data_IF_413808007331
#
_entry.id   IF_413808007331
#
_cell.length_a   1.000
_cell.length_b   1.000
_cell.length_c   1.000
_cell.angle_alpha   90.00
_cell.angle_beta   90.00
_cell.angle_gamma   90.00
#
_symmetry.space_group_name_H-M   'P 1'
#
loop_
_entity.id
_entity.type
_entity.pdbx_description
1 polymer ?
#
# COMPACT_ATOMS: atom_id res chain seq x y z
N UNK A 1 37.26 19.54 -44.16
CA UNK A 1 38.13 19.84 -43.05
C UNK A 1 38.64 21.29 -42.95
N UNK A 2 37.36 22.14 -41.97
CA UNK A 2 37.90 23.43 -41.82
C UNK A 2 38.32 23.91 -40.47
N UNK A 3 39.22 24.23 -40.01
CA UNK A 3 40.39 24.85 -38.95
C UNK A 3 39.57 26.15 -38.43
N UNK A 4 38.83 26.21 -37.70
CA UNK A 4 38.45 27.59 -37.37
C UNK A 4 38.26 27.87 -35.88
N UNK A 5 39.23 28.81 -35.34
CA UNK A 5 39.41 28.88 -33.94
C UNK A 5 39.95 27.87 -32.71
N UNK A 6 40.78 26.81 -33.33
CA UNK A 6 41.28 25.70 -32.63
C UNK A 6 40.38 24.60 -32.82
N UNK A 7 38.88 24.94 -33.47
CA UNK A 7 38.27 24.27 -33.98
C UNK A 7 38.52 23.10 -35.11
N UNK A 8 38.39 22.22 -35.24
CA UNK A 8 38.26 21.18 -36.44
C UNK A 8 37.15 20.15 -37.03
N UNK A 9 36.29 21.14 -37.87
CA UNK A 9 34.85 20.62 -38.38
C UNK A 9 35.32 19.63 -39.81
N UNK A 10 34.61 18.26 -39.87
CA UNK A 10 34.69 17.17 -40.68
C UNK A 10 32.64 17.51 -41.27
N UNK A 11 32.76 18.47 -42.39
CA UNK A 11 31.49 18.47 -43.04
C UNK A 11 31.34 17.72 -43.87
N UNK A 12 30.10 16.46 -44.00
CA UNK A 12 29.91 16.21 -45.71
C UNK A 12 28.92 16.33 -45.95
N UNK A 13 29.16 16.32 -47.66
CA UNK A 13 27.87 17.21 -48.34
C UNK A 13 26.66 15.97 -48.40
N UNK A 14 25.82 16.54 -48.94
CA UNK A 14 24.42 15.80 -49.13
C UNK A 14 24.59 14.06 -49.31
N UNK A 15 23.53 13.30 -48.33
CA UNK A 15 24.10 11.73 -48.87
C UNK A 15 25.50 11.35 -48.35
N UNK A 16 26.74 11.94 -48.12
CA UNK A 16 28.20 11.38 -47.70
C UNK A 16 28.00 11.66 -46.20
N UNK A 17 28.77 10.43 -46.02
CA UNK A 17 29.55 9.87 -44.77
C UNK A 17 30.96 10.27 -44.23
N UNK A 18 30.93 10.62 -43.10
CA UNK A 18 32.61 10.90 -43.04
C UNK A 18 32.71 9.40 -42.09
N UNK A 19 34.09 8.16 -42.45
CA UNK A 19 34.23 7.10 -42.04
C UNK A 19 35.14 7.72 -41.39
N UNK A 20 35.62 6.80 -40.17
CA UNK A 20 37.09 6.84 -39.43
C UNK A 20 36.76 5.18 -39.76
N UNK A 21 38.14 4.64 -40.37
CA UNK A 21 38.44 3.16 -40.04
C UNK A 21 39.92 3.26 -39.72
N UNK A 22 40.01 2.22 -38.96
CA UNK A 22 41.41 1.70 -38.11
C UNK A 22 41.84 0.28 -39.17
N UNK A 23 43.27 0.01 -38.98
CA UNK A 23 43.98 -1.00 -39.57
C UNK A 23 44.77 -1.77 -38.42
N UNK A 24 44.72 -3.29 -38.28
CA UNK A 24 45.03 -3.45 -37.16
C UNK A 24 44.56 -4.06 -35.77
N UNK A 25 45.21 -3.07 -34.96
CA UNK A 25 44.42 -3.22 -33.52
C UNK A 25 44.37 -1.88 -33.11
N UNK A 26 43.71 -0.92 -34.11
CA UNK A 26 43.97 0.65 -33.61
C UNK A 26 42.98 0.89 -33.40
N UNK A 27 42.38 1.98 -32.76
CA UNK A 27 41.30 2.16 -31.89
C UNK A 27 41.02 3.61 -32.21
N UNK A 28 39.89 4.34 -32.90
CA UNK A 28 39.44 5.62 -32.75
C UNK A 28 38.64 6.13 -31.29
N UNK A 29 39.46 7.21 -30.79
CA UNK A 29 38.96 7.53 -29.40
C UNK A 29 38.47 8.99 -29.25
N UNK A 30 37.33 9.14 -28.89
CA UNK A 30 36.82 10.84 -28.76
C UNK A 30 36.80 11.19 -27.48
N UNK A 31 37.53 11.69 -27.13
CA UNK A 31 37.78 12.60 -25.92
C UNK A 31 38.27 11.73 -25.03
N UNK A 32 38.85 11.66 -24.20
CA UNK A 32 38.78 10.80 -22.63
C UNK A 32 37.92 10.53 -22.31
N UNK A 33 36.90 10.41 -22.13
CA UNK A 33 35.76 9.57 -21.36
C UNK A 33 35.40 8.45 -22.52
N UNK A 34 35.55 7.28 -22.09
CA UNK A 34 34.99 6.16 -22.40
C UNK A 34 33.48 6.08 -22.79
N UNK A 35 33.28 6.77 -23.99
CA UNK A 35 31.72 6.80 -24.52
C UNK A 35 30.76 5.28 -24.28
N UNK A 36 32.06 4.12 -24.99
CA UNK A 36 31.30 3.04 -25.21
C UNK A 36 31.50 2.60 -24.13
N UNK A 37 31.97 2.75 -22.74
CA UNK A 37 31.85 2.48 -21.41
C UNK A 37 30.45 3.14 -20.88
N UNK A 38 30.00 4.08 -21.45
CA UNK A 38 28.61 4.57 -20.83
C UNK A 38 27.62 4.35 -21.97
N UNK A 39 27.90 3.90 -23.14
CA UNK A 39 26.60 2.83 -24.01
C UNK A 39 26.84 1.66 -23.30
N UNK A 40 27.98 0.77 -23.17
CA UNK A 40 27.92 -0.14 -22.45
C UNK A 40 27.31 -0.29 -21.04
N UNK A 41 26.75 0.73 -20.08
CA UNK A 41 26.29 0.85 -18.72
C UNK A 41 24.62 1.07 -19.22
N UNK A 42 24.41 1.89 -20.23
CA UNK A 42 22.99 2.21 -20.63
C UNK A 42 22.44 0.79 -21.19
N UNK A 43 22.95 0.16 -21.76
CA UNK A 43 22.67 -1.04 -22.58
C UNK A 43 22.37 -2.01 -20.85
N UNK A 44 23.12 -2.71 -20.46
CA UNK A 44 22.91 -3.04 -18.94
C UNK A 44 21.41 -2.54 -17.93
N UNK A 45 21.87 -1.02 -17.77
CA UNK A 45 20.54 -0.67 -17.04
C UNK A 45 19.70 -0.73 -18.02
N UNK A 46 19.13 -0.58 -19.33
CA UNK A 46 18.05 -1.19 -20.20
C UNK A 46 17.39 -2.31 -19.85
N UNK A 47 18.46 -3.47 -19.40
CA UNK A 47 18.34 -4.71 -19.60
C UNK A 47 17.74 -5.13 -17.70
N UNK A 48 18.20 -4.29 -16.92
CA UNK A 48 17.86 -4.38 -15.49
C UNK A 48 16.47 -3.81 -15.33
N UNK A 49 16.43 -2.71 -16.31
CA UNK A 49 14.65 -2.28 -15.84
C UNK A 49 14.10 -3.05 -16.90
N UNK A 50 14.35 -3.86 -17.76
CA UNK A 50 13.26 -4.80 -18.21
C UNK A 50 13.19 -6.29 -17.22
N UNK A 51 14.23 -6.51 -16.43
CA UNK A 51 14.19 -7.84 -15.46
C UNK A 51 13.15 -6.98 -14.30
N UNK A 52 13.19 -5.76 -14.01
CA UNK A 52 12.24 -5.17 -12.86
C UNK A 52 10.92 -5.21 -13.24
N UNK A 53 10.37 -4.61 -14.27
CA UNK A 53 9.17 -4.65 -15.05
C UNK A 53 8.55 -5.56 -15.15
N UNK A 54 9.20 -6.81 -15.38
CA UNK A 54 8.92 -8.37 -15.35
C UNK A 54 8.62 -9.18 -14.00
N UNK A 55 9.08 -8.29 -12.92
CA UNK A 55 9.78 -9.51 -11.12
C UNK A 55 8.63 -9.30 -11.00
N UNK A 56 7.12 -8.62 -10.71
CA UNK A 56 6.00 -8.16 -10.42
C UNK A 56 6.10 -7.90 -9.04
N UNK A 57 5.01 -7.92 -8.44
CA UNK A 57 5.60 -7.51 -6.97
C UNK A 57 6.33 -9.31 -6.23
N UNK A 58 6.74 -8.73 -4.82
CA UNK A 58 7.24 -9.70 -4.56
C UNK A 58 6.39 -10.90 -4.03
N UNK A 59 6.80 -12.04 -3.88
CA UNK A 59 5.52 -12.98 -3.88
C UNK A 59 5.29 -13.02 -2.23
N UNK A 60 6.27 -12.46 -1.36
CA UNK A 60 5.96 -12.56 -0.15
C UNK A 60 5.54 -11.90 0.54
N UNK A 61 5.58 -10.47 0.10
CA UNK A 61 4.69 -9.01 0.56
C UNK A 61 3.16 -9.35 -0.08
N UNK A 62 3.04 -10.30 -1.27
CA UNK A 62 1.58 -10.26 -1.51
C UNK A 62 0.55 -11.77 -0.77
N UNK A 63 1.70 -12.25 0.02
CA UNK A 63 0.79 -13.41 0.35
C UNK A 63 0.88 -12.74 2.36
N UNK A 64 1.38 -11.73 2.28
CA UNK A 64 1.73 -10.96 3.95
C UNK A 64 -0.01 -10.36 4.02
N UNK A 65 -0.24 -9.66 2.26
CA UNK A 65 -1.01 -8.42 2.22
C UNK A 65 -2.34 -9.13 2.57
N UNK A 66 -2.28 -10.50 1.98
CA UNK A 66 -3.63 -10.99 1.62
C UNK A 66 -4.13 -12.03 3.30
N UNK A 67 -2.91 -12.00 3.76
CA UNK A 67 -2.87 -12.89 5.21
C UNK A 67 -3.60 -10.95 6.41
N UNK A 68 -2.85 -10.40 6.10
CA UNK A 68 -3.39 -8.97 6.56
C UNK A 68 -5.25 -9.06 6.26
N UNK A 69 -5.05 -8.99 5.02
CA UNK A 69 -6.63 -8.59 4.53
C UNK A 69 -7.55 -9.39 5.74
N UNK A 70 -6.86 -10.53 5.65
CA UNK A 70 -8.37 -11.92 6.24
C UNK A 70 -7.77 -11.23 8.06
N UNK A 71 -6.97 -11.03 8.44
CA UNK A 71 -7.42 -10.45 9.72
C UNK A 71 -7.93 -9.09 9.96
N UNK A 72 -7.59 -8.24 9.26
CA UNK A 72 -8.74 -7.30 9.41
C UNK A 72 -10.31 -7.73 9.17
N UNK A 73 -10.71 -8.44 8.35
CA UNK A 73 -12.04 -8.84 8.05
C UNK A 73 -12.90 -9.48 8.94
N UNK A 74 -11.81 -10.25 9.54
CA UNK A 74 -11.73 -11.55 10.44
C UNK A 74 -12.28 -10.07 12.21
N UNK A 75 -11.71 -9.36 12.02
CA UNK A 75 -11.56 -8.36 13.30
C UNK A 75 -12.54 -7.78 13.10
N UNK A 76 -13.09 -7.05 12.23
CA UNK A 76 -14.42 -6.31 11.32
C UNK A 76 -15.46 -7.03 12.15
N UNK A 77 -15.79 -8.25 11.42
CA UNK A 77 -17.23 -9.32 11.76
C UNK A 77 -17.00 -9.60 13.42
N UNK A 78 -16.22 -9.50 14.14
CA UNK A 78 -15.69 -9.93 15.82
C UNK A 78 -16.40 -8.93 16.63
N UNK A 79 -15.81 -7.21 15.91
CA UNK A 79 -16.10 -5.98 16.08
C UNK A 79 -17.80 -5.73 16.06
N UNK A 80 -18.28 -6.48 14.78
CA UNK A 80 -19.80 -6.39 14.34
C UNK A 80 -20.85 -6.85 15.28
N UNK A 81 -19.56 -8.10 15.74
CA UNK A 81 -20.60 -8.96 17.16
C UNK A 81 -20.85 -8.61 18.00
N UNK A 82 -19.78 -8.48 18.76
CA UNK A 82 -19.52 -7.79 19.55
C UNK A 82 -20.62 -6.56 20.05
N UNK A 83 -20.51 -5.59 19.23
CA UNK A 83 -21.36 -4.53 19.27
C UNK A 83 -23.18 -5.24 18.91
N UNK A 84 -23.55 -5.85 18.43
CA UNK A 84 -24.79 -6.60 18.35
C UNK A 84 -25.13 -7.55 19.46
N UNK A 85 -24.02 -8.02 20.07
CA UNK A 85 -24.21 -8.57 21.55
C UNK A 85 -24.54 -7.67 22.56
N UNK A 86 -23.79 -6.48 22.86
CA UNK A 86 -23.69 -5.44 23.81
C UNK A 86 -25.36 -4.54 23.79
N UNK A 87 -25.72 -5.00 22.33
CA UNK A 87 -26.95 -4.35 22.23
C UNK A 87 -28.35 -5.38 22.11
N UNK A 88 -28.17 -6.48 22.10
CA UNK A 88 -29.47 -7.44 21.39
C UNK A 88 -30.35 -8.23 22.89
N UNK A 89 -29.86 -8.43 23.84
CA UNK A 89 -30.62 -9.03 24.50
C UNK A 89 -31.61 -8.89 26.02
N UNK A 90 -31.45 -7.87 26.45
CA UNK A 90 -32.05 -8.14 28.02
C UNK A 90 -33.16 -6.64 27.98
N UNK A 91 -33.06 -5.59 27.36
CA UNK A 91 -33.63 -4.60 27.47
C UNK A 91 -35.20 -4.97 25.99
N UNK A 92 -34.73 -5.93 25.21
CA UNK A 92 -35.34 -5.84 24.32
C UNK A 92 -36.97 -6.51 24.56
N UNK A 93 -36.94 -7.76 25.49
CA UNK A 93 -38.16 -8.45 26.47
C UNK A 93 -39.11 -7.31 27.15
N UNK A 94 -38.95 -6.27 27.00
CA UNK A 94 -39.30 -5.08 28.07
C UNK A 94 -39.35 -5.70 29.87
N UNK A 95 -38.09 -6.14 30.61
CA UNK A 95 -38.81 -6.80 31.77
C UNK A 95 -38.88 -5.93 32.48
N UNK A 96 -38.62 -4.53 32.19
CA UNK A 96 -39.10 -3.66 33.16
C UNK A 96 -40.53 -3.29 33.51
N UNK A 97 -41.09 -3.70 35.07
CA UNK A 97 -42.56 -3.16 35.12
C UNK A 97 -42.74 -1.90 35.79
N UNK A 98 -44.17 -1.15 35.86
CA UNK A 98 -43.75 0.15 36.59
C UNK A 98 -43.22 1.71 36.00
N UNK A 99 -43.64 1.38 35.01
CA UNK A 99 -42.84 2.64 33.68
C UNK A 99 -41.33 2.39 34.26
N UNK A 100 -41.00 1.56 34.67
CA UNK A 100 -39.14 1.76 34.51
C UNK A 100 -38.70 1.80 33.40
N UNK A 101 -37.57 2.61 33.24
CA UNK A 101 -36.32 2.80 31.82
C UNK A 101 -35.70 1.78 32.27
N UNK A 102 -35.20 0.69 31.46
CA UNK A 102 -34.54 -0.35 31.15
C UNK A 102 -33.30 0.24 30.59
N UNK A 103 -32.05 -0.10 31.00
CA UNK A 103 -30.22 -0.32 30.76
C UNK A 103 -30.12 -1.43 30.55
N UNK A 104 -29.45 -1.13 29.08
CA UNK A 104 -28.71 -2.76 28.49
C UNK A 104 -28.10 -2.86 28.96
N UNK A 105 -26.83 -3.92 29.77
CA UNK A 105 -25.52 -4.15 29.80
C UNK A 105 -25.23 -5.18 29.21
N UNK A 106 -24.29 -5.72 29.38
CA UNK A 106 -23.17 -6.59 28.42
C UNK A 106 -24.13 -8.05 28.52
N UNK A 107 -24.29 -8.22 29.52
CA UNK A 107 -25.49 -9.87 30.22
C UNK A 107 -26.42 -9.52 31.17
N UNK A 108 -26.64 -8.28 31.67
CA UNK A 108 -27.41 -7.91 32.22
C UNK A 108 -28.48 -6.78 32.22
N UNK A 109 -29.37 -6.85 32.64
CA UNK A 109 -30.05 -4.99 32.55
C UNK A 109 -30.68 -4.15 33.94
N UNK A 110 -30.71 -3.40 34.11
CA UNK A 110 -31.21 -2.72 35.02
C UNK A 110 -32.38 -1.80 34.61
N UNK A 111 -33.30 -1.76 35.25
CA UNK A 111 -34.66 -1.17 35.72
C UNK A 111 -34.61 0.15 36.53
N UNK A 112 -34.67 1.18 35.62
CA UNK A 112 -34.78 2.53 36.64
C UNK A 112 -35.91 3.40 37.04
N UNK A 113 -35.99 3.17 38.12
CA UNK A 113 -37.97 3.30 38.51
C UNK A 113 -38.16 5.04 38.74
N UNK A 114 -39.35 6.08 38.13
CA UNK A 114 -39.23 7.14 39.29
C UNK A 114 -39.59 7.51 40.34
N UNK A 115 -38.78 8.54 41.03
CA UNK A 115 -38.31 8.63 42.15
C UNK A 115 -39.84 8.98 43.25
N UNK A 116 -40.95 8.82 42.99
CA UNK A 116 -42.59 8.48 43.34
C UNK A 116 -42.34 6.91 44.14
N UNK A 117 -41.54 6.15 43.38
CA UNK A 117 -41.35 4.91 44.64
C UNK A 117 -40.20 5.09 45.68
N UNK A 118 -40.66 5.17 47.01
CA UNK A 118 -39.39 5.67 48.22
C UNK A 118 -38.62 4.15 48.35
N UNK A 119 -38.16 3.64 47.50
CA UNK A 119 -37.13 3.20 47.33
C UNK A 119 -35.93 2.47 45.96
N UNK A 120 -34.77 2.92 46.42
CA UNK A 120 -34.04 2.67 44.98
C UNK A 120 -33.58 0.95 45.36
N UNK A 121 -34.29 0.43 44.79
CA UNK A 121 -34.21 -0.84 45.10
C UNK A 121 -33.40 -1.12 43.36
N UNK A 122 -32.23 -1.21 43.56
CA UNK A 122 -31.93 -2.38 41.63
C UNK A 122 -32.39 -3.54 42.16
N UNK A 123 -33.70 -3.77 41.38
CA UNK A 123 -34.00 -4.78 41.46
C UNK A 123 -33.38 -5.55 40.32
N UNK A 124 -32.38 -6.54 40.19
CA UNK A 124 -31.79 -7.18 39.48
C UNK A 124 -32.65 -8.59 39.09
N UNK A 125 -33.87 -8.10 38.44
CA UNK A 125 -34.49 -9.01 37.56
C UNK A 125 -34.03 -10.17 36.51
N UNK A 126 -33.02 -10.90 37.05
CA UNK A 126 -32.43 -12.17 36.35
C UNK A 126 -32.61 -13.45 36.88
N UNK A 127 -33.13 -14.07 36.26
CA UNK A 127 -32.65 -15.32 36.01
C UNK A 127 -32.35 -16.09 34.72
#
# INVERSE_FOLDING_TARGET
MISENGHLTFSASYNKDIRFTTSGTGNVKVGAEDLIQQINQIKMNKDDINTIKNSGPSPDITDQLNQLNTRVTTLETKVQTTEQTVQRKTCSSNPCQNAGTCLNLLDTFHCLCPDNWQVKIIQLFGE
#
